data_IF_027890370770
#
_entry.id   IF_027890370770
#
_cell.length_a   1.000
_cell.length_b   1.000
_cell.length_c   1.000
_cell.angle_alpha   90.00
_cell.angle_beta   90.00
_cell.angle_gamma   90.00
#
_symmetry.space_group_name_H-M   'P 1'
#
loop_
_entity.id
_entity.type
_entity.pdbx_description
1 polymer ?
#
# COMPACT_ATOMS: atom_id res chain seq x y z
N UNK A 1 3.36 -28.06 20.66
CA UNK A 1 4.14 -27.84 19.24
C UNK A 1 2.93 -27.05 18.12
N UNK A 2 1.65 -27.73 17.95
CA UNK A 2 0.36 -27.40 17.62
C UNK A 2 0.10 -25.59 17.14
N UNK A 3 0.16 -24.85 18.11
CA UNK A 3 0.00 -23.30 17.91
C UNK A 3 0.64 -22.55 17.07
N UNK A 4 2.01 -23.09 17.19
CA UNK A 4 3.25 -22.24 16.69
C UNK A 4 2.96 -22.66 15.25
N UNK A 5 2.58 -23.80 14.34
CA UNK A 5 2.18 -23.71 13.30
C UNK A 5 0.88 -23.29 12.65
N UNK A 6 -0.26 -22.84 13.61
CA UNK A 6 -1.44 -22.73 13.24
C UNK A 6 -1.28 -21.11 13.06
N UNK A 7 -0.60 -20.47 13.86
CA UNK A 7 -0.38 -19.09 13.36
C UNK A 7 0.43 -18.59 12.36
N UNK A 8 1.28 -19.55 11.88
CA UNK A 8 2.57 -18.99 10.84
C UNK A 8 1.17 -19.82 9.36
N UNK A 9 0.46 -20.71 9.51
CA UNK A 9 -0.23 -20.91 8.37
C UNK A 9 -1.80 -20.80 8.38
N UNK A 10 -1.81 -19.69 9.00
CA UNK A 10 -2.98 -18.68 8.57
C UNK A 10 -4.31 -19.86 8.74
N UNK A 11 -4.62 -20.65 9.55
CA UNK A 11 -5.81 -21.89 9.53
C UNK A 11 -6.40 -21.10 10.18
N UNK A 12 -6.87 -19.95 10.98
CA UNK A 12 -7.56 -19.32 11.77
C UNK A 12 -9.00 -18.96 10.55
N UNK A 13 -8.55 -18.59 9.57
CA UNK A 13 -9.47 -18.20 8.37
C UNK A 13 -10.28 -19.35 8.00
N UNK A 14 -9.66 -20.12 7.94
CA UNK A 14 -10.65 -21.29 6.94
C UNK A 14 -11.47 -21.98 8.20
N UNK A 15 -11.81 -22.03 9.37
CA UNK A 15 -12.07 -22.64 10.39
C UNK A 15 -13.32 -21.75 10.92
N UNK A 16 -13.56 -20.36 11.05
CA UNK A 16 -14.77 -19.15 10.66
C UNK A 16 -15.58 -19.18 9.80
N UNK A 17 -16.64 -20.01 10.04
CA UNK A 17 -17.99 -19.49 8.96
C UNK A 17 -17.91 -21.01 7.28
N UNK A 18 -19.22 -20.61 6.59
CA UNK A 18 -19.21 -21.20 5.21
C UNK A 18 -18.71 -20.79 4.17
N UNK A 19 -17.62 -20.97 3.17
CA UNK A 19 -16.90 -20.39 2.49
C UNK A 19 -17.82 -19.72 1.83
N UNK A 20 -17.10 -18.67 1.22
CA UNK A 20 -17.43 -17.37 0.65
C UNK A 20 -17.64 -18.01 -0.76
N UNK A 21 -18.83 -17.30 -1.54
CA UNK A 21 -18.98 -18.11 -2.81
C UNK A 21 -17.60 -17.15 -3.86
N UNK A 22 -17.01 -17.98 -4.47
CA UNK A 22 -16.25 -17.97 -5.55
C UNK A 22 -15.74 -16.62 -5.98
N UNK A 23 -16.94 -15.92 -6.99
CA UNK A 23 -16.97 -15.35 -7.68
C UNK A 23 -16.64 -13.82 -6.74
N UNK A 24 -17.09 -13.67 -5.57
CA UNK A 24 -17.19 -12.57 -4.46
C UNK A 24 -15.37 -12.40 -4.12
N UNK A 25 -14.64 -13.91 -3.72
CA UNK A 25 -13.39 -14.07 -3.64
C UNK A 25 -12.68 -13.40 -4.48
N UNK A 26 -12.96 -13.81 -5.96
CA UNK A 26 -11.76 -13.61 -6.81
C UNK A 26 -12.14 -12.09 -7.65
N UNK A 27 -13.17 -11.38 -7.21
CA UNK A 27 -13.35 -9.86 -6.98
C UNK A 27 -12.55 -9.48 -6.03
N UNK A 28 -12.38 -9.95 -4.98
CA UNK A 28 -11.52 -9.25 -3.94
C UNK A 28 -9.99 -9.36 -3.87
N UNK A 29 -9.83 -10.60 -4.60
CA UNK A 29 -8.28 -10.88 -4.81
C UNK A 29 -7.56 -10.01 -5.93
N UNK A 30 -8.84 -9.65 -7.02
CA UNK A 30 -8.03 -8.89 -8.60
C UNK A 30 -8.44 -7.20 -7.75
N UNK A 31 -8.99 -7.31 -7.18
CA UNK A 31 -8.21 -6.03 -6.01
C UNK A 31 -6.97 -5.66 -5.22
N UNK A 32 -7.12 -6.89 -4.41
CA UNK A 32 -5.97 -6.96 -3.77
C UNK A 32 -4.47 -7.10 -4.65
N UNK A 33 -4.61 -7.67 -5.85
CA UNK A 33 -3.79 -7.88 -7.67
C UNK A 33 -3.43 -6.34 -7.84
N UNK A 34 -4.51 -5.28 -7.83
CA UNK A 34 -4.44 -4.03 -8.87
C UNK A 34 -3.90 -3.60 -7.76
N UNK A 35 -4.00 -3.61 -6.44
CA UNK A 35 -3.48 -2.76 -5.43
C UNK A 35 -1.83 -2.95 -4.89
N UNK A 36 -1.08 -4.36 -5.57
CA UNK A 36 0.03 -4.78 -5.38
C UNK A 36 0.86 -4.22 -6.30
N UNK A 37 0.16 -4.38 -7.15
CA UNK A 37 0.97 -3.81 -8.33
C UNK A 37 1.38 -2.60 -8.53
N UNK A 38 0.25 -1.60 -7.86
CA UNK A 38 0.77 0.21 -7.61
C UNK A 38 1.52 0.01 -6.66
N UNK A 39 1.83 -0.40 -5.64
CA UNK A 39 2.81 -0.78 -4.44
C UNK A 39 4.13 -1.16 -5.05
N UNK A 40 4.36 -1.76 -6.44
CA UNK A 40 5.42 -2.73 -6.23
C UNK A 40 6.07 -1.44 -7.44
N UNK A 41 4.89 -0.53 -8.54
CA UNK A 41 5.51 0.62 -9.18
C UNK A 41 6.33 1.37 -8.24
N UNK A 42 5.34 2.16 -7.70
CA UNK A 42 6.17 3.09 -6.47
C UNK A 42 7.17 2.87 -5.52
N UNK A 43 6.66 1.13 -5.24
CA UNK A 43 8.92 1.08 -4.99
C UNK A 43 9.66 1.13 -5.82
N UNK A 44 9.39 0.63 -7.04
CA UNK A 44 10.81 0.39 -8.23
C UNK A 44 10.87 2.11 -8.74
N UNK A 45 9.69 2.93 -8.59
CA UNK A 45 10.12 4.25 -8.71
C UNK A 45 11.12 5.31 -7.57
N UNK A 46 10.66 4.53 -6.44
CA UNK A 46 11.50 5.22 -4.93
C UNK A 46 12.62 4.36 -5.57
N UNK A 47 13.50 3.47 -5.45
CA UNK A 47 14.66 2.86 -5.67
C UNK A 47 14.91 3.27 -6.83
N UNK A 48 14.51 3.40 -8.12
CA UNK A 48 14.90 4.32 -9.20
C UNK A 48 14.93 5.35 -9.22
N UNK A 49 14.59 6.37 -8.81
CA UNK A 49 15.10 8.23 -7.91
C UNK A 49 16.04 7.76 -6.99
N UNK A 50 16.04 6.73 -6.43
CA UNK A 50 17.63 6.95 -5.14
C UNK A 50 18.39 6.30 -6.05
N UNK A 51 18.73 5.53 -7.22
CA UNK A 51 19.53 4.94 -7.35
C UNK A 51 19.88 5.47 -9.14
N UNK A 52 18.82 5.64 -10.11
CA UNK A 52 19.30 5.56 -11.58
C UNK A 52 19.59 7.01 -11.85
N UNK A 53 18.65 8.32 -10.80
CA UNK A 53 18.95 9.92 -11.11
C UNK A 53 19.99 10.41 -9.98
N UNK A 54 21.25 10.19 -10.05
CA UNK A 54 21.47 10.76 -8.87
C UNK A 54 21.91 12.11 -9.06
N UNK A 55 21.41 13.27 -10.49
CA UNK A 55 21.90 14.10 -10.97
C UNK A 55 20.58 15.10 -10.47
N UNK A 56 19.16 14.09 -9.85
CA UNK A 56 18.31 14.66 -9.58
C UNK A 56 18.19 15.74 -8.73
N UNK A 57 18.53 17.00 -8.46
CA UNK A 57 18.68 18.12 -7.40
C UNK A 57 19.37 17.48 -6.51
N UNK A 58 19.15 18.39 -5.26
CA UNK A 58 20.42 17.96 -3.99
C UNK A 58 20.05 16.96 -3.52
N UNK A 59 21.05 16.05 -3.25
CA UNK A 59 21.01 14.92 -2.22
C UNK A 59 19.64 14.62 -1.16
N UNK A 60 19.42 15.51 -0.74
CA UNK A 60 18.60 15.01 0.54
C UNK A 60 17.29 15.16 -0.40
N UNK A 61 16.99 16.14 -1.19
CA UNK A 61 15.80 16.52 -1.91
C UNK A 61 15.26 15.21 -2.64
N UNK A 62 16.29 14.54 -3.66
CA UNK A 62 16.24 13.23 -4.15
C UNK A 62 16.02 11.74 -3.10
N UNK A 63 16.61 11.68 -1.53
CA UNK A 63 16.48 11.38 -1.12
C UNK A 63 14.95 11.38 -0.20
N UNK A 64 14.91 12.54 0.16
CA UNK A 64 13.18 12.52 0.82
C UNK A 64 12.32 12.01 -0.20
N UNK A 65 12.22 12.20 -2.09
CA UNK A 65 11.30 11.89 -2.67
C UNK A 65 11.50 9.93 -2.86
N UNK A 66 12.51 9.61 -2.84
CA UNK A 66 12.55 7.86 -2.93
C UNK A 66 12.05 7.49 -2.10
N UNK A 67 12.38 8.16 -0.67
CA UNK A 67 11.86 7.32 0.44
C UNK A 67 10.62 7.51 0.46
N UNK A 68 10.20 8.52 0.13
CA UNK A 68 8.67 8.86 0.32
C UNK A 68 7.81 8.13 -0.59
N UNK A 69 8.18 7.73 -1.99
CA UNK A 69 7.60 6.77 -2.73
C UNK A 69 7.85 5.47 -2.35
N UNK A 70 8.84 4.95 -1.44
CA UNK A 70 8.80 3.68 -0.95
C UNK A 70 8.28 3.62 0.25
N UNK A 71 7.77 4.76 1.06
CA UNK A 71 7.13 4.45 2.71
C UNK A 71 5.79 4.43 1.96
N UNK A 72 5.04 5.05 0.72
CA UNK A 72 3.94 4.58 0.35
C UNK A 72 3.65 3.64 -0.19
N UNK A 73 4.65 3.15 -0.92
CA UNK A 73 4.21 1.60 -1.18
C UNK A 73 4.32 0.66 -0.12
N UNK A 74 5.26 0.95 0.71
CA UNK A 74 5.01 -0.33 2.18
C UNK A 74 3.37 -0.15 2.72
N UNK A 75 3.21 1.18 2.91
CA UNK A 75 1.75 1.62 3.10
C UNK A 75 0.41 0.99 2.05
N UNK A 76 0.68 1.13 1.19
CA UNK A 76 -0.37 0.54 -0.01
C UNK A 76 -0.73 -0.83 0.20
N UNK A 77 0.90 -1.92 0.34
CA UNK A 77 1.05 -3.24 0.70
C UNK A 77 0.41 -3.29 1.65
N UNK A 78 0.20 -3.14 2.63
CA UNK A 78 -0.24 -3.47 4.32
C UNK A 78 -0.99 -3.05 4.48
N UNK A 79 -2.30 -2.11 3.77
CA UNK A 79 -3.50 -1.52 3.77
C UNK A 79 -4.11 -2.59 2.97
N UNK A 80 -3.39 -3.46 2.04
CA UNK A 80 -3.89 -3.83 0.56
C UNK A 80 -3.93 -5.27 1.58
N UNK A 81 -3.61 -5.58 2.10
CA UNK A 81 -3.45 -6.82 2.71
C UNK A 81 -4.25 -6.80 3.66
N UNK A 82 -4.42 -5.73 5.07
CA UNK A 82 -5.73 -5.41 5.88
C UNK A 82 -6.59 -5.83 5.07
N UNK A 83 -7.33 -4.93 3.97
CA UNK A 83 -8.70 -4.84 3.37
C UNK A 83 -8.65 -6.57 3.50
N UNK A 84 -8.20 -7.29 2.70
CA UNK A 84 -8.19 -8.57 1.92
C UNK A 84 -8.79 -9.60 2.86
N UNK A 85 -8.34 -9.41 4.06
CA UNK A 85 -8.64 -10.25 5.20
C UNK A 85 -9.73 -9.82 6.20
N UNK A 86 -9.90 -7.98 6.03
CA UNK A 86 -11.35 -7.99 6.51
C UNK A 86 -12.67 -8.51 5.83
N UNK A 87 -12.03 -7.92 4.36
CA UNK A 87 -13.50 -8.33 3.72
C UNK A 87 -13.45 -10.33 3.49
N UNK A 88 -12.71 -10.61 3.46
CA UNK A 88 -12.59 -12.18 3.23
C UNK A 88 -13.44 -12.55 5.04
N UNK A 89 -12.78 -12.46 5.85
CA UNK A 89 -13.69 -12.49 7.39
C UNK A 89 -15.62 -12.28 7.24
N UNK A 90 -15.79 -10.72 6.94
CA UNK A 90 -16.57 -10.34 6.68
C UNK A 90 -17.57 -11.25 5.80
N UNK A 91 -17.34 -11.76 4.54
CA UNK A 91 -17.94 -12.95 4.01
C UNK A 91 -17.91 -14.30 4.05
N UNK A 92 -17.36 -14.41 4.97
CA UNK A 92 -17.37 -15.81 5.48
C UNK A 92 -18.62 -15.83 6.80
N UNK A 93 -18.51 -14.44 7.79
CA UNK A 93 -19.17 -14.56 8.52
C UNK A 93 -20.68 -13.93 7.94
N UNK A 94 -20.55 -13.95 6.67
CA UNK A 94 -22.21 -13.31 6.00
C UNK A 94 -22.65 -11.66 6.56
N UNK A 95 -21.81 -10.88 7.30
CA UNK A 95 -22.25 -9.70 7.73
C UNK A 95 -21.62 -8.83 6.86
N UNK A 96 -22.37 -7.45 6.90
CA UNK A 96 -22.51 -6.41 5.61
C UNK A 96 -20.79 -6.14 6.02
N UNK A 97 -20.51 -5.30 4.50
CA UNK A 97 -19.38 -5.39 3.67
C UNK A 97 -18.92 -4.18 4.85
N UNK A 98 -18.13 -4.32 5.74
CA UNK A 98 -17.28 -2.91 6.45
C UNK A 98 -17.26 -1.71 5.25
N UNK A 99 -17.66 -0.60 5.55
CA UNK A 99 -17.22 0.94 5.02
C UNK A 99 -16.12 0.42 4.28
N UNK A 100 -15.34 0.86 3.54
CA UNK A 100 -13.87 0.51 2.84
C UNK A 100 -13.20 2.12 3.15
N UNK A 101 -12.56 1.88 4.10
CA UNK A 101 -11.99 3.31 4.66
C UNK A 101 -10.35 3.54 3.65
N UNK A 102 -9.67 2.55 2.89
CA UNK A 102 -9.15 3.20 1.71
C UNK A 102 -9.04 4.11 0.81
N UNK A 103 -10.32 4.49 0.56
CA UNK A 103 -10.17 5.38 -0.79
C UNK A 103 -9.80 6.66 0.04
N UNK A 104 -9.77 7.58 1.54
CA UNK A 104 -9.41 8.01 1.91
C UNK A 104 -8.13 8.02 2.24
N UNK A 105 -7.25 7.15 2.84
CA UNK A 105 -5.77 7.10 3.10
C UNK A 105 -4.68 7.06 1.90
N UNK A 106 -5.64 6.47 0.53
CA UNK A 106 -5.21 6.45 -0.62
C UNK A 106 -4.58 8.00 -0.94
N UNK A 107 -6.17 8.65 -0.73
CA UNK A 107 -5.90 10.07 -1.33
C UNK A 107 -4.85 10.94 -0.74
N UNK A 108 -5.02 10.80 0.75
CA UNK A 108 -3.78 11.62 2.12
C UNK A 108 -2.82 10.88 1.77
N UNK A 109 -1.94 9.75 1.19
CA UNK A 109 -1.01 9.40 1.20
C UNK A 109 -0.48 10.11 0.14
N UNK A 110 -0.84 9.78 -0.90
CA UNK A 110 -0.56 10.53 -2.35
C UNK A 110 -0.84 11.95 -2.27
N UNK A 111 -1.96 12.52 -1.44
CA UNK A 111 -1.77 14.07 -1.29
C UNK A 111 -0.35 14.48 -0.40
N UNK A 112 0.16 13.70 0.63
CA UNK A 112 1.13 14.24 1.59
C UNK A 112 2.46 14.08 0.25
N UNK A 113 2.65 12.87 -0.33
CA UNK A 113 3.38 12.86 -1.47
C UNK A 113 3.84 13.62 -2.20
N UNK A 114 2.69 14.00 -2.67
CA UNK A 114 2.68 15.40 -3.56
C UNK A 114 2.99 16.33 -3.15
N UNK A 115 2.35 17.16 -1.96
CA UNK A 115 2.89 18.14 -0.95
C UNK A 115 4.32 18.61 -0.96
N UNK A 116 5.00 17.06 -0.16
CA UNK A 116 6.11 17.04 0.07
C UNK A 116 6.90 17.11 -1.14
N UNK A 117 7.09 16.72 -2.10
CA UNK A 117 7.46 16.72 -3.43
C UNK A 117 7.54 17.97 -4.02
N UNK A 118 6.00 19.22 -3.83
CA UNK A 118 5.74 20.39 -4.51
C UNK A 118 7.07 21.17 -3.30
N UNK A 119 6.72 20.91 -1.71
CA UNK A 119 7.63 21.64 -1.36
C UNK A 119 9.14 21.61 -1.22
N UNK A 120 9.62 20.23 -2.02
CA UNK A 120 10.92 20.39 -1.62
C UNK A 120 11.34 21.00 -3.30
N UNK A 121 10.41 20.91 -4.02
CA UNK A 121 10.44 22.03 -5.44
C UNK A 121 10.69 23.46 -5.31
N UNK A 122 9.63 23.88 -4.46
CA UNK A 122 9.55 25.00 -4.67
C UNK A 122 10.40 25.95 -3.41
N UNK A 123 11.07 25.37 -1.94
CA UNK A 123 12.08 25.49 -1.32
C UNK A 123 14.10 25.86 -1.97
N UNK A 124 13.19 25.00 -3.82
CA UNK A 124 14.84 24.89 -4.50
C UNK A 124 14.55 25.46 -5.64
N UNK A 125 13.57 26.04 -6.59
CA UNK A 125 13.23 26.60 -7.21
C UNK A 125 13.88 28.03 -7.57
N UNK A 126 13.65 28.45 -6.08
CA UNK A 126 14.20 30.31 -6.06
C UNK A 126 15.71 29.79 -6.42
N UNK A 127 16.16 30.95 -7.63
CA UNK A 127 17.45 31.16 -8.04
C UNK A 127 17.71 31.71 -7.05
N UNK A 128 18.84 31.23 -6.38
CA UNK A 128 20.50 31.88 -5.85
C UNK A 128 20.57 33.03 -6.20
N UNK A 129 20.46 34.64 -5.55
CA UNK A 129 21.30 35.56 -6.25
C UNK A 129 22.60 35.87 -6.25
#
# INVERSE_FOLDING_TARGET
>A
MGKLRDAVLGTGLYDEGEDPDYRFSLANERTFLAWIRTSLALLAGGVAVLQLVPDLGPRWARVALGAGLIVLAVLLAAMSHRRWRRNERAMRLKVSLPPTAQIPLLAYGLGLAAIGALVAVLLVGSPKP
#
